data_IF_766650275893
#
_entry.id   IF_766650275893
#
_cell.length_a   1.000
_cell.length_b   1.000
_cell.length_c   1.000
_cell.angle_alpha   90.00
_cell.angle_beta   90.00
_cell.angle_gamma   90.00
#
_symmetry.space_group_name_H-M   'P 1'
#
loop_
_entity.id
_entity.type
_entity.pdbx_description
1 polymer ?
#
# COMPACT_ATOMS: atom_id res chain seq x y z
N UNK A 1 -0.95 -14.30 8.91
CA UNK A 1 -2.32 -14.25 9.23
C UNK A 1 -2.00 -15.39 10.24
N UNK A 2 -3.02 -15.77 11.31
CA UNK A 2 -3.70 -16.64 11.55
C UNK A 2 -3.77 -17.92 10.79
N UNK A 3 -2.67 -19.37 11.13
CA UNK A 3 -3.16 -20.78 10.17
C UNK A 3 -4.10 -21.43 10.46
N UNK A 4 -4.30 -21.05 12.13
CA UNK A 4 -5.74 -21.93 12.85
C UNK A 4 -6.90 -22.25 11.71
N UNK A 5 -7.04 -20.82 11.22
CA UNK A 5 -7.79 -20.00 10.49
C UNK A 5 -8.29 -20.30 9.08
N UNK A 6 -6.74 -20.93 8.31
CA UNK A 6 -6.64 -21.88 7.38
C UNK A 6 -7.13 -22.60 6.79
N UNK A 7 -8.30 -22.61 5.77
CA UNK A 7 -9.18 -23.92 4.97
C UNK A 7 -7.95 -24.58 3.81
N UNK A 8 -8.52 -25.08 3.31
CA UNK A 8 -8.28 -25.46 1.66
C UNK A 8 -8.28 -24.38 0.74
N UNK A 9 -9.32 -23.68 0.61
CA UNK A 9 -10.12 -22.58 -0.13
C UNK A 9 -9.48 -21.01 0.42
N UNK A 10 -8.54 -21.11 1.25
CA UNK A 10 -8.16 -19.50 1.96
C UNK A 10 -8.37 -19.22 3.28
N UNK A 11 -9.06 -18.45 4.29
CA UNK A 11 -8.81 -18.09 5.50
C UNK A 11 -10.63 -18.00 5.74
N UNK A 12 -11.23 -18.90 6.47
CA UNK A 12 -12.57 -19.03 6.99
C UNK A 12 -12.28 -18.45 8.51
N UNK A 13 -13.05 -17.61 8.62
CA UNK A 13 -13.07 -16.76 9.75
C UNK A 13 -14.43 -17.71 10.73
N UNK A 14 -14.17 -17.87 12.13
CA UNK A 14 -14.34 -18.18 13.56
C UNK A 14 -15.03 -16.86 14.19
N UNK A 15 -16.31 -17.03 15.07
CA UNK A 15 -16.67 -16.48 16.19
C UNK A 15 -16.16 -17.23 17.37
N UNK A 16 -14.70 -16.38 17.51
CA UNK A 16 -13.47 -16.18 18.71
C UNK A 16 -12.68 -16.41 18.46
N UNK A 17 -11.84 -17.12 19.16
CA UNK A 17 -10.06 -17.44 19.23
C UNK A 17 -9.60 -18.49 19.07
N UNK A 18 -10.94 -19.81 18.87
CA UNK A 18 -10.66 -20.91 18.17
C UNK A 18 -11.08 -21.69 17.08
N UNK A 19 -10.65 -22.26 16.54
CA UNK A 19 -11.59 -22.84 15.16
C UNK A 19 -12.77 -23.38 15.50
N UNK A 20 -13.06 -23.51 16.33
CA UNK A 20 -14.52 -24.48 16.56
C UNK A 20 -15.81 -24.11 15.84
N UNK A 21 -15.79 -22.74 15.84
CA UNK A 21 -16.64 -21.86 14.76
C UNK A 21 -16.72 -21.56 13.56
N UNK A 22 -15.76 -21.84 12.85
CA UNK A 22 -15.31 -21.95 11.51
C UNK A 22 -16.28 -22.61 11.04
N UNK A 23 -17.41 -22.02 10.16
CA UNK A 23 -18.17 -22.55 8.86
C UNK A 23 -17.37 -23.09 8.19
N UNK A 24 -17.63 -24.83 7.71
CA UNK A 24 -17.06 -25.12 6.72
C UNK A 24 -17.94 -25.12 5.45
N UNK A 25 -18.65 -24.84 5.56
CA UNK A 25 -19.38 -24.83 4.01
C UNK A 25 -19.48 -23.38 3.16
N UNK A 26 -18.69 -21.89 4.30
CA UNK A 26 -18.34 -20.62 3.72
C UNK A 26 -17.00 -21.05 2.73
N UNK A 27 -17.06 -20.60 1.59
CA UNK A 27 -15.55 -20.24 0.88
C UNK A 27 -14.60 -19.53 1.59
N UNK A 28 -13.25 -19.99 1.65
CA UNK A 28 -12.28 -19.46 2.21
C UNK A 28 -11.76 -17.92 1.62
N UNK A 29 -11.63 -17.40 1.97
CA UNK A 29 -11.25 -15.86 1.56
C UNK A 29 -9.57 -15.15 1.58
N UNK A 30 -9.46 -14.37 0.82
CA UNK A 30 -7.97 -14.02 0.83
C UNK A 30 -8.21 -12.27 1.04
N UNK A 31 -8.96 -11.93 1.63
CA UNK A 31 -9.53 -10.33 2.11
C UNK A 31 -8.25 -9.37 2.12
N UNK A 32 -7.09 -10.31 2.66
CA UNK A 32 -6.10 -9.22 2.58
C UNK A 32 -5.27 -8.63 1.57
N UNK A 33 -5.97 -9.36 0.21
CA UNK A 33 -5.21 -8.37 -1.06
C UNK A 33 -6.24 -6.81 -1.42
N UNK A 34 -7.78 -7.32 -0.88
CA UNK A 34 -8.63 -5.97 -0.83
C UNK A 34 -7.86 -5.11 0.43
N UNK A 35 -7.95 -5.12 0.82
CA UNK A 35 -7.06 -4.18 2.20
C UNK A 35 -5.60 -3.51 1.69
N UNK A 36 -4.34 -4.51 1.17
CA UNK A 36 -3.30 -4.38 0.27
C UNK A 36 -3.70 -3.44 -0.70
N UNK A 37 -4.98 -3.89 -1.77
CA UNK A 37 -5.35 -2.73 -2.72
C UNK A 37 -6.31 -1.52 -2.03
N UNK A 38 -6.83 -1.65 -0.99
CA UNK A 38 -6.99 -0.61 -0.08
C UNK A 38 -5.92 0.80 -0.13
N UNK A 39 -4.89 0.35 0.86
CA UNK A 39 -3.95 0.92 1.07
C UNK A 39 -3.08 1.59 0.20
N UNK A 40 -2.76 0.89 -1.28
CA UNK A 40 -1.95 1.08 -2.08
C UNK A 40 -2.52 2.69 -2.94
N UNK A 41 -4.30 1.85 -2.69
CA UNK A 41 -4.80 3.52 -4.19
C UNK A 41 -5.52 4.40 -3.02
N UNK A 42 -5.51 4.36 -1.98
CA UNK A 42 -6.28 5.27 -1.09
C UNK A 42 -5.40 6.86 -1.36
N UNK A 43 -6.13 8.08 -1.37
CA UNK A 43 -5.63 9.22 -1.72
C UNK A 43 -4.17 9.84 0.01
N UNK A 44 -4.27 8.92 0.13
CA UNK A 44 -3.31 9.56 1.85
C UNK A 44 -2.15 8.28 1.82
N UNK A 45 -1.08 9.03 2.15
CA UNK A 45 0.27 8.68 2.18
C UNK A 45 -0.12 7.12 3.90
N UNK A 46 0.25 6.11 4.04
CA UNK A 46 0.22 5.07 4.54
C UNK A 46 1.84 4.84 5.51
N UNK A 47 1.91 5.00 6.45
CA UNK A 47 3.43 4.49 7.44
C UNK A 47 2.34 3.54 7.76
N UNK A 48 3.05 1.90 7.81
CA UNK A 48 3.93 1.08 8.76
C UNK A 48 4.62 1.28 10.07
N UNK A 49 4.44 1.32 11.11
CA UNK A 49 4.77 1.17 12.44
C UNK A 49 5.18 0.22 13.07
N UNK A 50 6.36 -0.61 12.60
CA UNK A 50 6.90 -2.14 13.35
C UNK A 50 7.57 -2.25 14.44
N UNK A 51 6.27 -2.23 15.40
CA UNK A 51 6.98 -2.13 16.95
C UNK A 51 7.48 -3.71 17.28
N UNK A 52 7.58 -4.45 16.32
CA UNK A 52 8.01 -6.13 16.92
C UNK A 52 7.93 -6.92 15.51
N UNK A 53 7.71 -8.05 15.48
CA UNK A 53 7.20 -9.30 14.42
C UNK A 53 6.40 -8.67 13.25
N UNK A 54 6.75 -8.68 12.02
CA UNK A 54 6.63 -8.59 10.49
C UNK A 54 6.44 -9.80 9.88
N UNK A 55 5.80 -10.76 9.65
CA UNK A 55 5.76 -12.04 9.93
C UNK A 55 5.20 -12.48 8.80
N UNK A 56 4.98 -13.14 7.38
CA UNK A 56 4.20 -13.62 6.21
C UNK A 56 3.33 -12.48 5.08
N UNK A 57 2.22 -12.62 5.46
CA UNK A 57 1.15 -11.67 5.24
C UNK A 57 1.11 -10.32 6.19
N UNK A 58 1.65 -10.13 7.17
CA UNK A 58 2.58 -9.01 8.02
C UNK A 58 3.18 -8.45 7.74
N UNK A 59 4.20 -9.13 7.09
CA UNK A 59 5.36 -8.51 5.85
C UNK A 59 4.84 -7.94 5.03
N UNK A 60 4.39 -9.08 4.23
CA UNK A 60 3.35 -8.09 2.74
C UNK A 60 2.77 -6.62 2.75
N UNK A 61 1.82 -6.58 4.28
CA UNK A 61 1.08 -5.41 4.43
C UNK A 61 2.32 -4.55 4.49
N UNK A 62 3.74 -4.64 5.33
CA UNK A 62 4.37 -3.03 5.70
C UNK A 62 4.95 -3.42 4.62
N UNK A 63 5.20 -4.03 3.60
CA UNK A 63 5.23 -3.77 2.33
C UNK A 63 5.05 -2.69 1.16
N UNK A 64 3.56 -3.10 1.53
CA UNK A 64 2.82 -2.05 0.64
C UNK A 64 2.31 -1.04 1.02
N UNK A 65 3.04 -0.32 2.53
CA UNK A 65 2.47 0.59 3.01
C UNK A 65 3.72 1.71 1.87
N UNK A 66 3.36 3.03 1.49
CA UNK A 66 3.98 4.04 1.74
C UNK A 66 5.59 3.87 2.56
N UNK A 67 5.52 3.68 3.58
CA UNK A 67 6.76 3.98 4.62
C UNK A 67 6.65 3.38 5.49
N UNK A 68 8.03 2.88 5.97
CA UNK A 68 8.45 1.93 6.79
C UNK A 68 9.09 2.52 8.22
N UNK A 69 8.75 2.14 9.70
CA UNK A 69 9.47 2.54 10.70
C UNK A 69 9.45 1.83 11.68
N UNK A 70 10.38 1.46 12.19
CA UNK A 70 10.95 0.07 12.69
C UNK A 70 11.66 0.19 14.21
N UNK A 71 10.89 -0.35 15.00
CA UNK A 71 11.40 -0.32 16.28
C UNK A 71 12.84 -1.28 16.43
N UNK A 72 14.06 -0.76 16.95
CA UNK A 72 15.53 -0.92 16.49
C UNK A 72 15.51 -2.27 17.73
N UNK A 73 14.96 -2.29 18.87
CA UNK A 73 14.93 -3.21 19.80
C UNK A 73 14.16 -4.56 19.22
N UNK A 74 13.26 -4.18 18.54
CA UNK A 74 12.12 -5.34 18.85
C UNK A 74 11.75 -5.60 17.16
N UNK A 75 11.76 -4.85 16.51
CA UNK A 75 11.32 -4.98 14.49
C UNK A 75 12.02 -6.38 14.28
N UNK A 76 11.21 -7.41 13.29
CA UNK A 76 11.99 -8.75 13.45
C UNK A 76 11.16 -8.61 11.99
N UNK A 77 11.87 -8.62 10.83
CA UNK A 77 11.29 -9.29 9.24
C UNK A 77 11.11 -10.76 8.91
N UNK A 78 10.49 -11.63 8.37
CA UNK A 78 10.57 -12.55 7.56
C UNK A 78 9.63 -12.78 7.09
N UNK A 79 9.87 -13.53 6.00
CA UNK A 79 9.30 -14.42 4.92
C UNK A 79 8.71 -15.73 5.47
N UNK A 80 7.80 -16.40 5.86
CA UNK A 80 7.45 -17.89 6.16
C UNK A 80 6.69 -18.43 4.95
N UNK A 81 5.95 -17.69 3.92
CA UNK A 81 5.29 -18.28 3.36
C UNK A 81 5.45 -19.44 2.55
N UNK A 82 6.61 -19.79 1.81
CA UNK A 82 7.48 -20.63 1.53
C UNK A 82 7.66 -22.34 2.49
N UNK A 83 7.61 -22.01 4.06
CA UNK A 83 7.49 -22.72 4.68
C UNK A 83 6.39 -23.57 5.32
N UNK A 84 4.92 -22.86 4.66
CA UNK A 84 3.24 -22.92 5.07
C UNK A 84 2.92 -23.47 3.53
N UNK A 85 3.81 -23.53 2.66
CA UNK A 85 2.88 -24.13 1.56
C UNK A 85 2.20 -22.80 0.91
N UNK A 86 2.10 -21.46 0.99
CA UNK A 86 1.93 -20.52 0.60
C UNK A 86 2.55 -19.13 -0.20
N UNK A 87 2.10 -18.40 -0.76
CA UNK A 87 3.24 -17.34 -1.04
C UNK A 87 2.34 -15.74 -1.44
N UNK A 88 3.02 -15.07 -1.37
CA UNK A 88 1.98 -13.46 -1.58
C UNK A 88 2.75 -13.52 -2.79
N UNK A 89 2.58 -13.71 -4.24
CA UNK A 89 3.00 -13.52 -5.53
C UNK A 89 2.83 -12.26 -6.23
N UNK A 90 2.65 -11.42 -5.36
CA UNK A 90 1.85 -9.66 -5.70
C UNK A 90 2.82 -8.67 -5.28
N UNK A 91 2.08 -7.66 -4.18
CA UNK A 91 2.75 -6.59 -3.55
C UNK A 91 3.91 -7.44 -2.18
N UNK A 92 3.76 -8.84 -1.93
CA UNK A 92 4.62 -9.45 -0.80
C UNK A 92 5.85 -9.58 -1.59
N UNK A 93 6.12 -9.76 -2.87
CA UNK A 93 7.21 -10.03 -3.34
C UNK A 93 7.50 -9.90 -4.44
N UNK A 94 6.74 -9.19 -5.77
CA UNK A 94 7.37 -7.97 -6.89
C UNK A 94 7.79 -6.51 -6.62
N UNK A 95 6.64 -6.35 -5.80
CA UNK A 95 6.74 -5.14 -5.11
C UNK A 95 8.14 -4.80 -3.66
N UNK A 96 8.08 -5.87 -3.11
CA UNK A 96 9.15 -5.64 -2.54
C UNK A 96 10.85 -5.85 -3.28
N UNK A 97 10.65 -6.59 -4.42
CA UNK A 97 11.88 -6.31 -5.11
C UNK A 97 11.86 -5.05 -6.06
N UNK A 98 11.25 -4.04 -5.72
CA UNK A 98 11.14 -2.89 -6.17
C UNK A 98 11.82 -1.95 -5.21
N UNK A 99 11.84 -2.13 -4.15
CA UNK A 99 12.28 -1.46 -2.26
C UNK A 99 13.89 -2.05 -2.58
N UNK A 100 14.05 -3.47 -2.24
CA UNK A 100 15.41 -4.01 -2.18
C UNK A 100 15.91 -4.87 -3.12
N UNK A 101 15.15 -4.86 -4.60
CA UNK A 101 15.94 -5.22 -5.34
C UNK A 101 15.82 -7.03 -5.69
N UNK A 102 16.12 -7.59 -6.97
CA UNK A 102 15.88 -8.70 -7.25
C UNK A 102 16.59 -9.66 -6.12
N UNK A 103 17.97 -9.81 -5.83
CA UNK A 103 18.68 -10.14 -4.66
C UNK A 103 18.12 -11.01 -3.50
N UNK A 104 17.94 -9.64 -2.48
CA UNK A 104 16.94 -9.75 -1.22
C UNK A 104 15.55 -10.15 -1.22
N UNK A 105 15.12 -9.83 -2.69
CA UNK A 105 13.76 -10.44 -2.26
C UNK A 105 13.40 -11.63 -2.21
N UNK A 106 14.47 -12.56 -3.18
CA UNK A 106 14.66 -13.64 -3.35
C UNK A 106 15.41 -14.40 -2.45
N UNK A 107 16.08 -14.13 -1.59
CA UNK A 107 16.46 -14.32 -0.50
C UNK A 107 15.28 -14.51 0.79
N UNK A 108 15.32 -13.40 0.79
CA UNK A 108 13.80 -13.52 1.79
C UNK A 108 12.89 -14.42 1.45
N UNK A 109 12.07 -14.95 0.54
CA UNK A 109 11.71 -15.52 0.33
C UNK A 109 11.50 -17.00 0.37
N UNK A 110 13.31 -17.43 -0.27
CA UNK A 110 13.53 -18.55 -0.29
C UNK A 110 14.23 -19.16 0.69
N UNK A 111 15.04 -18.24 1.85
CA UNK A 111 15.64 -18.36 3.21
C UNK A 111 14.26 -18.59 4.45
N UNK A 112 13.29 -17.79 4.46
CA UNK A 112 13.16 -17.37 5.70
C UNK A 112 13.63 -17.33 6.52
N UNK A 113 15.13 -16.35 6.85
CA UNK A 113 15.53 -15.77 7.71
C UNK A 113 14.81 -14.53 8.19
N UNK A 114 15.35 -14.27 9.55
CA UNK A 114 15.00 -13.38 10.00
C UNK A 114 15.87 -11.95 9.68
N UNK A 115 15.30 -10.98 9.46
CA UNK A 115 15.93 -10.21 9.34
C UNK A 115 15.71 -8.76 10.85
N UNK A 116 16.71 -8.41 11.10
CA UNK A 116 16.76 -6.84 12.26
C UNK A 116 15.89 -5.81 11.31
N UNK A 117 15.49 -4.68 12.26
CA UNK A 117 15.57 -3.33 11.35
C UNK A 117 16.58 -2.85 11.17
N UNK A 118 17.49 -2.64 11.50
CA UNK A 118 18.87 -1.96 11.04
C UNK A 118 19.26 -2.65 9.33
N UNK A 119 19.18 -4.35 9.58
CA UNK A 119 19.24 -5.24 7.97
C UNK A 119 18.01 -4.28 7.62
N UNK A 120 16.90 -4.30 7.50
CA UNK A 120 15.61 -4.21 6.72
C UNK A 120 15.99 -3.02 5.86
N UNK A 121 16.31 -1.42 6.89
CA UNK A 121 16.82 -0.64 6.19
C UNK A 121 17.85 -0.67 5.25
N UNK A 122 19.04 -1.05 5.68
CA UNK A 122 19.99 -1.54 4.81
C UNK A 122 19.79 -2.22 3.33
N UNK A 123 18.90 -3.15 3.47
CA UNK A 123 18.36 -3.42 2.41
C UNK A 123 17.38 -2.42 1.70
N UNK A 124 16.69 -1.29 2.32
CA UNK A 124 16.06 0.15 1.91
C UNK A 124 14.82 -0.88 1.70
N UNK A 125 13.52 -1.68 2.68
CA UNK A 125 12.50 -2.11 3.06
C UNK A 125 12.20 -1.22 4.19
N UNK A 126 12.97 -0.57 4.92
CA UNK A 126 12.46 0.49 6.37
C UNK A 126 13.20 1.66 6.08
N UNK A 127 12.32 2.78 5.77
CA UNK A 127 13.18 4.02 5.75
C UNK A 127 13.33 4.59 6.95
N UNK A 128 12.75 4.59 8.70
CA UNK A 128 13.56 4.91 9.59
C UNK A 128 13.79 3.83 11.10
N UNK A 129 14.43 3.46 11.62
CA UNK A 129 14.91 3.33 12.65
C UNK A 129 14.92 4.17 13.69
N UNK A 130 14.24 3.09 15.06
CA UNK A 130 14.19 4.15 15.66
C UNK A 130 13.93 3.47 17.30
N UNK A 131 14.88 3.68 18.74
CA UNK A 131 14.48 3.19 19.55
C UNK A 131 12.65 2.92 20.12
N UNK A 132 12.66 1.67 20.95
CA UNK A 132 11.08 1.11 20.82
C UNK A 132 10.10 2.79 21.49
N UNK A 133 11.25 2.86 22.53
CA UNK A 133 10.37 4.23 23.61
C UNK A 133 9.59 5.30 22.55
N UNK A 134 10.21 5.77 21.48
CA UNK A 134 10.46 6.98 20.44
C UNK A 134 9.45 6.38 19.12
N UNK A 135 8.74 5.07 18.58
CA UNK A 135 8.36 4.53 17.94
C UNK A 135 7.37 4.85 17.30
N UNK A 136 5.83 5.29 18.11
CA UNK A 136 5.24 6.04 18.10
C UNK A 136 5.23 7.57 18.07
N UNK A 137 5.92 8.26 18.59
CA UNK A 137 6.48 9.41 18.50
C UNK A 137 6.70 10.02 17.61
N UNK A 138 7.87 9.07 16.45
CA UNK A 138 8.56 9.18 15.01
C UNK A 138 7.39 9.74 14.50
N UNK A 139 6.41 8.17 14.08
CA UNK A 139 5.44 8.28 13.09
C UNK A 139 4.69 9.29 13.56
N UNK A 140 3.90 9.86 14.53
CA UNK A 140 2.97 10.72 14.77
C UNK A 140 3.92 12.00 14.64
N UNK A 141 4.96 12.89 14.29
CA UNK A 141 5.67 13.49 13.76
C UNK A 141 6.41 13.59 12.15
N UNK A 142 5.87 12.20 11.79
CA UNK A 142 5.89 11.81 10.52
C UNK A 142 4.77 12.87 9.81
N UNK A 143 3.26 12.12 9.89
CA UNK A 143 2.10 12.13 10.16
C UNK A 143 2.19 13.67 10.07
N UNK A 144 2.15 14.53 11.34
CA UNK A 144 2.02 15.77 11.31
C UNK A 144 2.90 16.27 10.10
N UNK A 145 3.95 16.07 9.56
CA UNK A 145 5.12 16.81 8.61
C UNK A 145 4.40 16.57 7.11
N UNK A 146 3.74 15.18 6.60
CA UNK A 146 2.94 15.15 5.46
C UNK A 146 1.58 15.79 5.20
N UNK A 147 0.84 15.78 6.67
CA UNK A 147 -0.50 16.40 6.86
C UNK A 147 0.05 18.17 6.57
N UNK A 148 0.69 18.65 6.76
CA UNK A 148 1.68 20.14 6.66
C UNK A 148 2.13 20.49 5.56
N UNK A 149 1.21 19.52 4.61
CA UNK A 149 2.06 19.79 2.93
C UNK A 149 0.57 20.00 2.51
N UNK A 150 0.64 20.07 1.07
CA UNK A 150 -0.28 20.47 0.01
C UNK A 150 -1.09 18.65 -0.35
N UNK A 151 -2.25 18.79 0.21
CA UNK A 151 -3.29 17.45 -0.36
C UNK A 151 -3.14 16.63 -1.42
N UNK A 152 -3.13 17.67 -2.54
CA UNK A 152 -3.15 17.39 -4.05
C UNK A 152 -2.22 16.92 -4.22
N UNK A 153 -0.80 17.58 -3.85
CA UNK A 153 0.53 16.87 -4.00
C UNK A 153 0.90 15.88 -3.50
N UNK A 154 0.69 15.81 -2.44
CA UNK A 154 0.51 14.43 -1.23
C UNK A 154 -0.25 13.34 -2.61
N UNK A 155 -0.96 13.46 -3.19
CA UNK A 155 -1.84 12.46 -3.96
C UNK A 155 -1.25 12.06 -4.55
N UNK A 156 -1.16 13.07 -5.50
CA UNK A 156 -0.39 13.23 -7.08
C UNK A 156 0.96 12.42 -6.74
N UNK A 157 1.59 12.54 -6.23
CA UNK A 157 3.07 11.73 -5.71
C UNK A 157 3.15 10.44 -5.84
N UNK A 158 1.83 10.04 -4.72
CA UNK A 158 1.97 8.84 -4.28
C UNK A 158 0.74 8.09 -5.93
N UNK A 159 0.21 8.70 -6.51
CA UNK A 159 -0.09 8.03 -7.83
C UNK A 159 0.75 7.67 -8.84
N UNK A 160 2.03 8.90 -8.96
CA UNK A 160 3.01 8.73 -9.93
C UNK A 160 3.93 7.70 -9.44
N UNK A 161 4.14 7.31 -8.10
CA UNK A 161 4.80 6.04 -7.85
C UNK A 161 4.41 5.21 -8.01
N UNK A 162 2.96 5.00 -7.89
CA UNK A 162 1.90 3.63 -8.58
C UNK A 162 2.38 3.25 -10.01
N UNK A 163 2.25 4.15 -10.44
CA UNK A 163 1.73 4.24 -11.88
C UNK A 163 2.71 3.49 -12.75
N UNK A 164 3.81 3.32 -12.34
CA UNK A 164 5.35 2.90 -13.15
C UNK A 164 5.06 1.21 -12.92
N UNK A 165 4.30 0.82 -11.55
CA UNK A 165 4.12 -0.56 -11.60
C UNK A 165 2.97 -0.92 -11.45
N UNK A 166 1.53 -0.29 -11.54
CA UNK A 166 0.53 -0.93 -11.51
C UNK A 166 -0.20 -1.01 -12.86
N UNK A 167 0.16 -0.46 -13.70
CA UNK A 167 0.18 -0.49 -15.44
C UNK A 167 -1.30 0.22 -15.38
N UNK A 168 -2.53 -0.66 -16.30
CA UNK A 168 -3.65 0.32 -16.47
C UNK A 168 -4.55 0.77 -15.04
N UNK A 169 -4.39 0.01 -14.07
CA UNK A 169 -4.91 0.22 -12.82
C UNK A 169 -4.12 1.69 -12.17
N UNK A 170 -3.12 1.57 -12.32
CA UNK A 170 -2.28 2.49 -11.78
C UNK A 170 -2.39 4.13 -12.95
N UNK A 171 -2.76 3.68 -14.31
CA UNK A 171 -2.94 5.09 -14.95
C UNK A 171 -4.72 5.66 -14.89
N UNK A 172 -5.34 4.30 -14.54
CA UNK A 172 -6.76 4.87 -13.66
C UNK A 172 -6.63 5.58 -13.09
N UNK A 173 -5.98 5.19 -11.60
CA UNK A 173 -5.74 6.08 -10.44
C UNK A 173 -5.56 7.22 -11.12
N UNK A 174 -4.09 7.71 -11.35
CA UNK A 174 -3.48 9.02 -11.61
C UNK A 174 -4.33 9.57 -12.87
N UNK A 175 -4.93 8.97 -13.66
CA UNK A 175 -5.93 9.65 -14.52
C UNK A 175 -7.20 10.18 -13.98
N UNK A 176 -7.68 9.57 -12.78
CA UNK A 176 -9.01 10.02 -12.36
C UNK A 176 -8.98 11.13 -11.50
N UNK A 177 -7.27 11.48 -11.23
CA UNK A 177 -7.20 12.72 -10.23
C UNK A 177 -6.90 13.97 -11.16
N UNK A 178 -6.48 13.44 -12.10
CA UNK A 178 -6.08 14.09 -13.72
C UNK A 178 -7.96 14.86 -13.98
N UNK A 179 -8.41 14.13 -14.04
CA UNK A 179 -9.86 14.79 -14.69
C UNK A 179 -10.77 14.94 -13.07
N UNK A 180 -10.38 15.06 -11.91
CA UNK A 180 -10.89 15.85 -11.33
C UNK A 180 -10.59 16.98 -11.30
N UNK A 181 -8.73 17.19 -11.30
CA UNK A 181 -8.17 18.82 -11.29
C UNK A 181 -9.01 19.03 -12.94
N UNK A 182 -9.04 18.64 -14.03
CA UNK A 182 -9.85 19.37 -14.99
C UNK A 182 -10.92 20.24 -14.59
N UNK A 183 -11.76 19.21 -14.15
CA UNK A 183 -13.45 19.92 -13.43
C UNK A 183 -13.39 21.16 -13.01
N UNK A 184 -12.05 21.57 -12.26
CA UNK A 184 -11.90 22.70 -11.48
C UNK A 184 -11.98 23.94 -12.42
N UNK A 185 -11.62 24.13 -13.54
CA UNK A 185 -11.13 25.02 -14.89
C UNK A 185 -12.39 25.41 -15.38
N UNK A 186 -12.45 26.65 -15.73
CA UNK A 186 -13.05 27.44 -16.33
C UNK A 186 -13.70 26.45 -18.00
N UNK A 187 -12.94 26.56 -18.34
CA UNK A 187 -12.51 25.51 -19.60
C UNK A 187 -14.33 24.68 -19.63
N UNK A 188 -13.50 23.69 -17.90
CA UNK A 188 -14.83 22.84 -17.90
C UNK A 188 -15.86 23.12 -17.54
N UNK A 189 -16.18 24.24 -17.23
CA UNK A 189 -17.56 25.08 -16.85
C UNK A 189 -18.18 25.24 -18.11
N UNK A 190 -17.53 25.68 -18.80
CA UNK A 190 -17.95 26.47 -20.61
C UNK A 190 -18.42 25.09 -20.82
N UNK A 191 -17.83 23.82 -20.94
CA UNK A 191 -18.46 22.82 -21.36
C UNK A 191 -19.41 21.90 -20.44
N UNK A 192 -19.87 21.97 -19.67
CA UNK A 192 -21.05 21.68 -18.46
C UNK A 192 -22.01 22.64 -18.98
N UNK A 193 -21.98 23.85 -18.87
CA UNK A 193 -22.90 24.67 -18.84
C UNK A 193 -23.64 24.63 -20.74
N UNK A 194 -22.48 24.26 -21.38
CA UNK A 194 -23.12 24.57 -22.89
C UNK A 194 -24.00 23.54 -23.29
N UNK A 195 -23.82 22.56 -22.39
CA UNK A 195 -24.42 20.81 -22.59
C UNK A 195 -25.69 21.05 -21.87
N UNK A 196 -25.65 21.56 -20.99
CA UNK A 196 -27.32 21.58 -19.85
C UNK A 196 -27.55 22.83 -20.54
N UNK A 197 -27.36 23.77 -21.42
CA UNK A 197 -28.14 25.08 -22.20
C UNK A 197 -28.60 23.99 -23.70
N UNK A 198 -27.94 23.24 -24.29
CA UNK A 198 -28.34 22.88 -25.43
C UNK A 198 -27.35 23.58 -26.31
N UNK A 199 -26.74 24.24 -26.18
CA UNK A 199 -25.83 25.36 -26.99
C UNK A 199 -24.60 24.62 -27.59
N UNK A 200 -23.61 25.11 -28.59
CA UNK A 200 -22.38 24.79 -29.11
C UNK A 200 -21.79 25.50 -28.06
N UNK A 201 -20.41 24.77 -27.67
CA UNK A 201 -19.80 25.59 -26.64
C UNK A 201 -18.77 26.95 -27.49
N UNK A 202 -18.19 27.35 -26.42
CA UNK A 202 -17.13 28.65 -26.80
C UNK A 202 -16.27 28.61 -26.47
N UNK A 203 -14.58 27.64 -26.91
CA UNK A 203 -13.50 27.03 -26.77
C UNK A 203 -12.47 28.34 -27.04
N UNK A 204 -13.09 29.71 -27.84
CA UNK A 204 -12.23 30.60 -28.03
C UNK A 204 -11.19 31.41 -27.00
N UNK A 205 -11.84 31.39 -25.70
CA UNK A 205 -11.26 32.09 -24.76
C UNK A 205 -9.67 31.30 -23.76
N UNK A 206 -9.98 30.04 -24.22
CA UNK A 206 -8.91 28.76 -23.53
C UNK A 206 -7.92 28.39 -24.44
N UNK A 207 -6.57 28.99 -24.45
CA UNK A 207 -5.53 29.01 -25.65
C UNK A 207 -4.84 27.32 -25.56
N UNK A 208 -4.72 26.96 -26.49
CA UNK A 208 -3.36 25.78 -26.58
C UNK A 208 -2.37 26.50 -25.65
N UNK A 209 -1.49 26.31 -24.69
CA UNK A 209 -0.36 26.97 -23.85
C UNK A 209 0.66 25.86 -24.55
N UNK A 210 1.56 26.43 -24.62
CA UNK A 210 2.93 25.61 -25.43
C UNK A 210 4.10 26.23 -24.89
#
# INVERSE_FOLDING_TARGET
>A
GDQRIRGKDGYKYADGESSDSIDISKVGRLHILEVQRLIRMIPKPVIAVVPGWAVGGGHSLHVTCDLSIASEEHAKFMQTDTDVASFDGGFGSAYLARQVGQKYAREIFFLGNQYSALEAKEMGMVNKVVPHSNLEETALLWAKRINGKSPTANRMAKFALNLIDDGLIGQQVFAGEATRLAYMTDEAQEGRDAFLEKRDPNWEPFPYHF
#
